data_IF_474170650538
#
_entry.id   IF_474170650538
#
_cell.length_a   1.000
_cell.length_b   1.000
_cell.length_c   1.000
_cell.angle_alpha   90.00
_cell.angle_beta   90.00
_cell.angle_gamma   90.00
#
_symmetry.space_group_name_H-M   'P 1'
#
loop_
_entity.id
_entity.type
_entity.pdbx_description
1 polymer ?
#
# COMPACT_ATOMS: atom_id res chain seq x y z
N UNK A 1 -16.31 11.07 -15.84
CA UNK A 1 -16.38 9.96 -15.81
C UNK A 1 -16.71 9.65 -15.14
N UNK A 2 -16.60 9.35 -15.27
CA UNK A 2 -16.33 8.01 -14.94
C UNK A 2 -17.04 7.46 -14.51
N UNK A 3 -17.11 6.80 -15.63
CA UNK A 3 -18.19 5.74 -14.86
C UNK A 3 -17.78 4.23 -13.77
N UNK A 4 -16.58 4.11 -14.56
CA UNK A 4 -15.90 3.61 -13.52
C UNK A 4 -15.83 3.59 -11.95
N UNK A 5 -15.54 5.23 -11.92
CA UNK A 5 -15.66 5.76 -10.58
C UNK A 5 -17.37 5.36 -9.83
N UNK A 6 -17.93 5.30 -10.88
CA UNK A 6 -19.70 5.01 -10.00
C UNK A 6 -19.68 3.57 -9.37
N UNK A 7 -18.57 2.36 -9.52
CA UNK A 7 -18.92 1.15 -9.30
C UNK A 7 -17.17 0.47 -8.86
N UNK A 8 -16.34 1.50 -8.83
CA UNK A 8 -15.39 1.17 -8.11
C UNK A 8 -15.23 1.85 -7.03
N UNK A 9 -14.52 1.38 -5.70
CA UNK A 9 -13.95 2.10 -4.57
C UNK A 9 -14.02 3.83 -4.70
N UNK A 10 -14.30 4.27 -3.95
CA UNK A 10 -13.58 5.52 -3.64
C UNK A 10 -12.32 6.13 -3.44
N UNK A 11 -11.20 4.79 -3.58
CA UNK A 11 -9.87 4.88 -3.50
C UNK A 11 -9.59 3.81 -4.30
N UNK A 12 -10.22 3.85 -5.80
CA UNK A 12 -9.47 2.65 -6.88
C UNK A 12 -7.68 2.38 -6.96
N UNK A 13 -6.86 3.28 -6.24
CA UNK A 13 -5.42 2.75 -6.45
C UNK A 13 -5.26 2.63 -5.14
N UNK A 14 -4.26 1.32 -4.74
CA UNK A 14 -3.84 0.98 -3.74
C UNK A 14 -2.11 1.37 -3.84
N UNK A 15 -1.55 2.17 -2.79
CA UNK A 15 0.22 2.51 -3.48
C UNK A 15 0.56 1.70 -2.35
N UNK A 16 1.90 1.37 -2.42
CA UNK A 16 3.01 0.57 -1.00
C UNK A 16 4.18 1.16 -1.42
N UNK A 17 4.92 0.90 -0.26
CA UNK A 17 6.52 1.16 -0.38
C UNK A 17 6.84 -0.26 -0.34
N UNK A 18 8.43 -0.26 -0.74
CA UNK A 18 9.56 -1.59 -0.43
C UNK A 18 9.38 -1.01 1.35
N UNK A 19 9.73 0.34 1.91
CA UNK A 19 10.14 0.23 3.00
C UNK A 19 9.23 -0.42 3.74
N UNK A 20 8.24 0.22 3.62
CA UNK A 20 7.03 -0.75 4.53
C UNK A 20 6.92 -2.18 4.46
N UNK A 21 7.24 -2.73 3.56
CA UNK A 21 7.38 -4.45 3.14
C UNK A 21 8.84 -4.99 3.71
N UNK A 22 9.82 -3.76 3.95
CA UNK A 22 10.94 -4.28 4.36
C UNK A 22 10.73 -4.14 6.24
N UNK A 23 10.30 -3.24 6.83
CA UNK A 23 9.43 -2.87 8.24
C UNK A 23 8.53 -3.91 8.81
N UNK A 24 8.00 -4.81 7.62
CA UNK A 24 6.75 -5.59 7.94
C UNK A 24 7.86 -7.00 7.73
N UNK A 25 8.65 -7.27 7.11
CA UNK A 25 9.55 -8.44 7.16
C UNK A 25 10.30 -8.56 8.24
N UNK A 26 10.67 -7.06 8.39
CA UNK A 26 11.64 -7.45 9.70
C UNK A 26 11.07 -7.59 11.12
N UNK A 27 9.80 -7.11 11.19
CA UNK A 27 8.99 -7.80 12.43
C UNK A 27 8.44 -9.22 12.38
N UNK A 28 8.27 -9.81 10.95
CA UNK A 28 7.84 -11.03 10.74
C UNK A 28 9.09 -12.36 11.12
N UNK A 29 10.23 -11.53 10.81
CA UNK A 29 11.54 -12.26 11.13
C UNK A 29 11.72 -12.45 12.32
N UNK A 30 11.71 -10.95 13.39
CA UNK A 30 11.48 -11.05 14.96
C UNK A 30 10.25 -12.15 15.67
N UNK A 31 9.36 -12.12 14.89
CA UNK A 31 8.18 -13.27 15.27
C UNK A 31 8.50 -14.78 15.48
N UNK A 32 9.53 -15.02 14.54
CA UNK A 32 9.94 -16.24 13.73
C UNK A 32 8.72 -16.89 12.89
N UNK A 33 8.28 -16.22 11.93
CA UNK A 33 7.57 -15.53 10.77
C UNK A 33 7.94 -15.59 10.10
N UNK A 34 7.70 -16.37 8.74
CA UNK A 34 7.66 -16.03 7.35
C UNK A 34 8.20 -14.78 7.05
N UNK A 35 8.87 -14.61 5.95
CA UNK A 35 8.80 -13.36 5.07
C UNK A 35 7.14 -13.38 4.31
N UNK A 36 6.66 -12.43 3.51
CA UNK A 36 5.62 -12.13 2.52
C UNK A 36 6.49 -11.49 1.36
N UNK A 37 5.70 -11.51 0.25
CA UNK A 37 6.19 -10.88 -0.68
C UNK A 37 5.49 -9.64 -0.69
N UNK A 38 5.21 -8.65 -1.65
CA UNK A 38 4.75 -7.70 -2.03
C UNK A 38 3.61 -7.60 -2.65
N UNK A 39 3.16 -9.15 -3.29
CA UNK A 39 2.16 -9.40 -3.67
C UNK A 39 1.07 -10.04 -3.17
N UNK A 40 1.39 -10.53 -2.30
CA UNK A 40 0.11 -9.93 -0.77
C UNK A 40 -0.78 -9.02 -0.56
N UNK A 41 -0.53 -8.14 -0.94
CA UNK A 41 -0.91 -6.83 -0.79
C UNK A 41 -1.55 -5.94 -2.26
N UNK A 42 -1.50 -7.16 -3.35
CA UNK A 42 -2.23 -6.57 -4.51
C UNK A 42 -2.26 -4.90 -5.16
N UNK A 43 -1.07 -4.45 -5.03
CA UNK A 43 -0.91 -2.98 -5.14
C UNK A 43 -1.07 -2.92 -6.52
N UNK A 44 -1.57 -1.19 -6.69
CA UNK A 44 -1.45 -1.19 -8.25
C UNK A 44 -0.40 -0.63 -8.53
N UNK A 45 0.08 -0.08 -7.76
CA UNK A 45 1.15 1.16 -7.22
C UNK A 45 2.48 0.58 -6.64
N UNK A 46 3.74 0.52 -6.68
CA UNK A 46 4.91 0.00 -5.22
C UNK A 46 5.68 1.49 -5.91
N UNK A 47 6.23 2.34 -4.57
CA UNK A 47 7.33 2.91 -4.43
C UNK A 47 8.54 2.85 -3.33
N UNK A 48 9.07 3.53 -4.07
CA UNK A 48 10.75 3.47 -2.73
C UNK A 48 11.12 5.05 -2.50
N UNK A 49 11.72 4.68 -1.90
CA UNK A 49 12.46 6.04 -1.15
C UNK A 49 11.32 6.96 -0.31
N UNK A 50 10.48 6.43 0.61
CA UNK A 50 9.78 6.74 1.06
C UNK A 50 9.17 5.97 2.31
N UNK A 51 9.86 6.65 3.77
CA UNK A 51 9.29 5.67 5.03
C UNK A 51 7.92 6.36 5.36
N UNK A 52 7.08 5.44 6.08
CA UNK A 52 6.46 5.57 7.18
C UNK A 52 4.74 6.04 5.87
N UNK A 53 4.62 5.97 4.42
CA UNK A 53 3.77 5.90 3.47
C UNK A 53 2.14 5.84 4.03
N UNK A 54 1.70 4.91 4.91
CA UNK A 54 0.78 4.40 5.35
C UNK A 54 0.31 6.20 6.56
N UNK A 55 1.60 6.97 6.73
CA UNK A 55 1.67 8.04 7.95
C UNK A 55 1.70 9.66 7.10
N UNK A 56 1.30 9.29 5.17
CA UNK A 56 1.41 10.24 4.60
C UNK A 56 -0.30 10.92 3.91
N UNK A 57 -1.37 10.49 5.00
CA UNK A 57 -2.77 11.06 4.43
C UNK A 57 -2.55 12.41 4.32
N UNK A 58 -3.17 12.53 2.79
CA UNK A 58 -3.25 14.36 2.35
C UNK A 58 -2.68 15.05 1.90
N UNK A 59 -1.31 13.96 1.62
CA UNK A 59 -0.01 14.22 0.99
C UNK A 59 -0.58 13.62 -0.98
N UNK A 60 0.14 14.74 -1.81
CA UNK A 60 0.49 13.92 -3.17
C UNK A 60 1.63 13.15 -3.24
N UNK A 61 0.69 12.46 -4.24
CA UNK A 61 2.37 12.07 -5.29
C UNK A 61 2.35 12.35 -6.43
N UNK A 62 3.55 13.13 -7.18
CA UNK A 62 3.14 13.59 -8.67
C UNK A 62 4.50 12.85 -9.25
N UNK A 63 4.57 13.12 -10.55
CA UNK A 63 5.29 12.89 -11.63
C UNK A 63 5.27 13.90 -12.37
N UNK A 64 6.25 14.61 -12.92
CA UNK A 64 6.55 16.02 -13.59
C UNK A 64 6.38 15.73 -14.67
N UNK A 65 7.65 14.30 -15.17
CA UNK A 65 7.67 14.08 -16.35
C UNK A 65 6.44 12.83 -17.00
N UNK A 66 6.02 12.30 -16.30
CA UNK A 66 4.37 11.71 -16.62
C UNK A 66 2.95 12.37 -16.40
N UNK A 67 3.46 13.48 -16.37
CA UNK A 67 2.03 14.46 -15.43
C UNK A 67 0.72 14.08 -15.23
N UNK A 68 1.14 12.97 -14.02
CA UNK A 68 -0.34 12.34 -13.14
C UNK A 68 0.59 12.79 -11.75
N UNK A 69 -0.56 12.63 -10.80
CA UNK A 69 -0.59 12.95 -9.74
C UNK A 69 -1.38 12.25 -8.61
N UNK A 70 -1.42 11.55 -7.87
CA UNK A 70 -2.35 10.71 -7.02
C UNK A 70 -2.67 11.67 -5.09
N UNK A 71 -3.28 11.50 -5.14
CA UNK A 71 -4.08 12.03 -4.05
C UNK A 71 -3.86 10.73 -2.97
N UNK A 72 -3.02 10.43 -1.64
CA UNK A 72 -2.99 9.86 -0.40
C UNK A 72 -4.17 10.03 0.16
N UNK A 73 -5.37 9.15 0.56
CA UNK A 73 -6.23 9.79 0.96
C UNK A 73 -6.47 9.12 2.55
N UNK A 74 -6.15 7.56 2.81
CA UNK A 74 -6.01 6.70 3.82
C UNK A 74 -5.16 5.98 3.87
N UNK A 75 -4.51 5.22 5.04
CA UNK A 75 -3.87 4.18 5.35
C UNK A 75 -4.87 2.82 4.88
N UNK A 76 -4.23 1.90 4.20
CA UNK A 76 -5.49 0.56 3.31
C UNK A 76 -5.54 -0.26 4.79
N UNK A 77 -6.49 -0.18 5.60
CA UNK A 77 -6.90 -1.54 6.29
C UNK A 77 -6.80 -3.02 6.00
N UNK A 78 -6.29 -3.88 6.49
CA UNK A 78 -6.04 -5.01 5.58
C UNK A 78 -6.73 -6.35 6.52
N UNK A 79 -6.95 -6.97 5.59
CA UNK A 79 -8.11 -8.50 6.21
C UNK A 79 -7.15 -9.41 6.08
N UNK A 80 -8.18 -10.53 6.60
CA UNK A 80 -7.20 -12.18 6.38
C UNK A 80 -6.77 -12.70 4.95
N UNK A 81 -7.70 -11.95 4.00
CA UNK A 81 -6.77 -12.34 2.52
C UNK A 81 -5.39 -11.92 2.45
N UNK A 82 -4.75 -11.22 3.07
CA UNK A 82 -3.44 -11.16 2.76
C UNK A 82 -3.03 -12.43 3.60
N UNK A 83 -3.01 -13.30 4.05
CA UNK A 83 -2.76 -14.47 4.86
C UNK A 83 -2.87 -15.52 3.65
N UNK A 84 -3.17 -15.05 2.62
CA UNK A 84 -3.12 -16.33 1.76
C UNK A 84 -2.06 -16.25 0.93
N UNK A 85 -1.52 -17.09 0.49
CA UNK A 85 -0.36 -17.02 -0.88
C UNK A 85 -0.91 -16.77 -2.12
N UNK A 86 -0.64 -15.62 -2.73
CA UNK A 86 -1.38 -15.76 -4.45
C UNK A 86 -0.93 -16.85 -4.72
N UNK A 87 0.02 -17.37 -4.97
CA UNK A 87 0.57 -18.49 -6.00
C UNK A 87 -0.44 -19.69 -6.06
N UNK A 88 -0.31 -20.13 -4.94
CA UNK A 88 -0.67 -21.24 -4.26
C UNK A 88 -2.10 -21.01 -3.39
N UNK A 89 -2.85 -20.09 -2.93
CA UNK A 89 -4.23 -20.28 -2.43
C UNK A 89 -3.66 -20.82 -0.90
N UNK A 90 -2.52 -21.57 -0.45
CA UNK A 90 -2.69 -21.74 0.55
C UNK A 90 -2.54 -20.90 1.89
N UNK A 91 -3.14 -21.23 3.13
CA UNK A 91 -3.10 -20.18 4.19
C UNK A 91 -1.81 -20.52 5.17
N UNK A 92 -0.67 -19.86 5.15
CA UNK A 92 0.60 -19.92 5.41
C UNK A 92 0.95 -20.38 6.81
N UNK A 93 0.02 -18.76 7.40
CA UNK A 93 0.17 -18.63 8.79
C UNK A 93 -1.05 -17.67 9.00
N UNK A 94 -2.17 -18.68 9.88
CA UNK A 94 -3.45 -17.79 10.02
C UNK A 94 -3.43 -16.53 10.81
N UNK A 95 -2.72 -16.02 11.65
CA UNK A 95 -2.86 -14.56 11.97
C UNK A 95 -1.65 -14.14 11.48
N UNK A 96 -0.80 -14.27 10.55
CA UNK A 96 0.02 -13.53 10.01
C UNK A 96 -0.15 -13.08 8.43
N UNK A 97 0.01 -11.83 7.56
CA UNK A 97 0.76 -11.24 8.70
C UNK A 97 -0.09 -9.92 9.36
N UNK A 98 -1.23 -9.91 9.09
CA UNK A 98 -2.08 -9.44 9.86
C UNK A 98 -1.52 -9.12 11.55
N UNK A 99 -1.26 -9.85 12.57
CA UNK A 99 -0.78 -9.45 13.69
C UNK A 99 0.60 -8.99 13.64
N UNK A 100 1.39 -9.18 13.31
CA UNK A 100 2.58 -8.07 12.97
C UNK A 100 2.46 -6.68 12.56
N UNK A 101 1.43 -6.46 11.46
CA UNK A 101 0.92 -5.19 11.30
C UNK A 101 0.01 -4.47 12.04
N UNK A 102 -0.29 -5.54 12.92
CA UNK A 102 -1.02 -4.36 14.20
C UNK A 102 -0.30 -3.90 14.97
N UNK A 103 0.85 -4.97 15.52
CA UNK A 103 1.77 -4.40 16.47
C UNK A 103 2.87 -3.67 16.30
N UNK A 104 2.81 -3.45 14.62
CA UNK A 104 3.91 -1.94 13.75
C UNK A 104 3.66 -0.61 13.93
N UNK A 105 1.76 -0.89 13.91
CA UNK A 105 1.47 0.45 13.98
C UNK A 105 1.56 1.65 12.97
N UNK A 106 1.55 1.26 11.80
CA UNK A 106 1.83 2.09 10.67
C UNK A 106 0.71 2.75 10.75
N UNK A 107 -0.65 3.21 11.05
CA UNK A 107 -1.07 4.32 11.33
C UNK A 107 -1.19 4.24 13.03
N UNK A 108 -1.04 5.51 13.21
CA UNK A 108 -0.99 6.01 14.55
C UNK A 108 -2.44 6.59 15.25
N UNK A 109 -3.31 6.74 14.22
CA UNK A 109 -4.27 7.77 13.85
C UNK A 109 -5.71 6.60 14.60
N UNK A 110 -5.24 5.80 13.92
CA UNK A 110 -6.37 3.95 14.24
C UNK A 110 -5.66 2.79 14.32
N UNK A 111 -6.19 2.69 15.41
CA UNK A 111 -5.66 1.00 15.60
C UNK A 111 -6.19 -0.03 14.63
N UNK A 112 -4.86 -1.35 14.25
CA UNK A 112 -5.38 -1.93 13.39
C UNK A 112 -4.25 -2.39 12.02
N UNK A 113 -4.69 -3.65 11.57
CA UNK A 113 -3.66 -3.72 10.58
C UNK A 113 -3.41 -3.04 9.41
N UNK A 114 -2.46 -2.15 9.02
CA UNK A 114 -2.73 -1.14 7.59
C UNK A 114 -1.13 -1.59 6.53
N UNK A 115 -1.51 -1.23 5.66
CA UNK A 115 -0.60 -1.19 4.55
C UNK A 115 -0.63 -0.73 3.47
N UNK A 116 0.08 0.03 2.78
CA UNK A 116 0.36 1.06 2.16
C UNK A 116 -1.21 2.05 2.24
N UNK A 117 -1.16 2.72 1.25
CA UNK A 117 -1.87 3.97 0.85
C UNK A 117 -2.91 3.65 0.20
N UNK A 118 -4.69 4.11 0.14
CA UNK A 118 -5.35 4.27 -0.82
C UNK A 118 -5.24 5.44 -1.22
N UNK A 119 -5.30 5.62 -2.56
CA UNK A 119 -5.19 7.03 -3.23
C UNK A 119 -5.87 7.30 -4.56
N UNK A 120 -6.38 8.25 -4.84
CA UNK A 120 -7.09 8.91 -6.09
C UNK A 120 -6.39 9.42 -7.13
N UNK A 121 -6.88 9.20 -8.36
CA UNK A 121 -5.63 9.87 -9.67
C UNK A 121 -6.23 11.70 -9.69
N UNK A 122 -5.67 12.37 -9.54
CA UNK A 122 -5.87 13.70 -9.41
C UNK A 122 -5.88 14.50 -10.65
N UNK A 123 -5.42 13.38 -11.74
CA UNK A 123 -4.63 14.31 -13.00
C UNK A 123 -5.61 13.34 -14.07
N UNK A 124 -5.51 13.50 -15.33
CA UNK A 124 -5.91 12.94 -16.47
C UNK A 124 -5.30 11.46 -16.50
N UNK A 125 -5.98 10.15 -16.58
CA UNK A 125 -5.38 9.05 -17.04
C UNK A 125 -3.95 9.80 -18.23
N UNK A 126 -3.23 8.58 -17.43
CA UNK A 126 -1.68 8.71 -18.02
C UNK A 126 -1.10 7.46 -18.36
N UNK A 127 -0.38 7.35 -18.73
CA UNK A 127 1.14 6.03 -18.65
C UNK A 127 1.90 6.16 -17.60
N UNK A 128 1.65 5.22 -16.59
CA UNK A 128 3.11 5.07 -15.08
C UNK A 128 3.73 3.98 -15.54
N UNK A 129 5.02 4.40 -15.32
CA UNK A 129 6.17 3.72 -15.63
C UNK A 129 7.19 3.21 -14.95
N UNK A 130 7.75 2.04 -14.84
CA UNK A 130 8.71 1.86 -14.04
C UNK A 130 10.16 2.61 -13.71
N UNK A 131 10.39 3.40 -12.95
CA UNK A 131 11.24 4.03 -12.93
C UNK A 131 10.73 5.59 -12.99
N UNK A 132 9.92 5.67 -13.21
CA UNK A 132 8.97 7.54 -12.76
C UNK A 132 9.56 7.88 -11.36
N UNK A 133 10.35 9.14 -11.60
CA UNK A 133 10.77 9.77 -10.27
C UNK A 133 9.23 10.33 -10.02
N UNK A 134 8.65 10.48 -8.62
CA UNK A 134 7.76 10.98 -8.11
C UNK A 134 8.07 12.05 -7.03
N UNK A 135 7.59 12.97 -6.66
CA UNK A 135 7.47 13.94 -5.61
C UNK A 135 6.47 13.59 -4.78
N UNK A 136 6.81 13.62 -3.53
CA UNK A 136 5.89 13.98 -2.45
C UNK A 136 5.77 15.17 -1.60
N UNK A 137 4.35 15.87 -1.80
CA UNK A 137 4.25 17.46 -1.70
C UNK A 137 2.72 17.18 -0.66
N UNK A 138 2.57 17.82 0.30
CA UNK A 138 1.40 18.02 1.58
C UNK A 138 1.13 19.65 0.88
#
# INVERSE_FOLDING_TARGET
>A
MKAQSAFSDQFPYLITSWESLFKLNQGLHDNHSKEVSMNRFRPNIVVQGVDDLEKMTGSDLSCDEGDYRFGLRKPCKRCKIVTINQDTGEIMEPKEPLATLVKLKFSDAIKGAFFGQNAILLSKDCAIRVGDELKLSS
#
